data_IF_377003701274
#
_entry.id   IF_377003701274
#
_cell.length_a   1.000
_cell.length_b   1.000
_cell.length_c   1.000
_cell.angle_alpha   90.00
_cell.angle_beta   90.00
_cell.angle_gamma   90.00
#
_symmetry.space_group_name_H-M   'P 1'
#
loop_
_entity.id
_entity.type
_entity.pdbx_description
1 polymer ?
#
# COMPACT_ATOMS: atom_id res chain seq x y z
N UNK A 1 -12.52 -53.24 -3.54
CA UNK A 1 -10.91 -52.64 -3.58
C UNK A 1 -10.74 -51.70 -4.95
N UNK A 2 -11.08 -52.15 -6.08
CA UNK A 2 -11.22 -51.07 -7.26
C UNK A 2 -11.88 -49.94 -7.56
N UNK A 3 -12.82 -50.27 -7.02
CA UNK A 3 -13.73 -48.98 -6.80
C UNK A 3 -12.94 -47.78 -5.86
N UNK A 4 -12.32 -48.36 -4.47
CA UNK A 4 -12.00 -47.03 -3.98
C UNK A 4 -10.68 -46.41 -4.13
N UNK A 5 -9.77 -47.11 -4.99
CA UNK A 5 -8.40 -46.98 -5.64
C UNK A 5 -8.83 -46.02 -6.55
N UNK A 6 -10.06 -45.93 -7.34
CA UNK A 6 -11.17 -45.19 -8.51
C UNK A 6 -11.20 -43.73 -7.66
N UNK A 7 -11.77 -43.88 -6.31
CA UNK A 7 -12.28 -42.45 -6.18
C UNK A 7 -11.09 -41.71 -5.06
N UNK A 8 -10.11 -42.29 -4.66
CA UNK A 8 -8.91 -41.56 -4.01
C UNK A 8 -8.09 -41.25 -5.00
N UNK A 9 -7.95 -41.10 -6.36
CA UNK A 9 -7.43 -40.31 -7.79
C UNK A 9 -8.58 -39.71 -8.15
N UNK A 10 -9.13 -39.74 -8.27
CA UNK A 10 -10.39 -38.49 -8.46
C UNK A 10 -10.13 -37.03 -7.87
N UNK A 11 -10.23 -37.44 -6.48
CA UNK A 11 -10.15 -36.79 -5.08
C UNK A 11 -8.70 -35.41 -5.37
N UNK A 12 -7.71 -35.13 -5.85
CA UNK A 12 -7.06 -34.57 -6.16
C UNK A 12 -7.33 -34.08 -7.34
N UNK A 13 -7.79 -34.68 -8.21
CA UNK A 13 -7.78 -34.00 -9.42
C UNK A 13 -9.31 -32.77 -9.24
N UNK A 14 -10.40 -32.97 -8.57
CA UNK A 14 -11.34 -31.81 -8.21
C UNK A 14 -11.00 -30.85 -7.14
N UNK A 15 -9.63 -30.70 -6.31
CA UNK A 15 -8.78 -29.55 -5.51
C UNK A 15 -8.28 -28.68 -6.45
N UNK A 16 -7.68 -29.03 -7.58
CA UNK A 16 -7.19 -27.94 -8.11
C UNK A 16 -8.00 -27.01 -8.94
N UNK A 17 -9.47 -27.61 -9.20
CA UNK A 17 -10.37 -26.55 -10.44
C UNK A 17 -10.65 -25.64 -9.43
N UNK A 18 -10.01 -25.24 -8.41
CA UNK A 18 -10.41 -23.96 -7.58
C UNK A 18 -9.75 -22.88 -7.40
N UNK A 19 -8.43 -23.32 -7.78
CA UNK A 19 -7.24 -22.35 -7.91
C UNK A 19 -7.24 -21.10 -8.98
N UNK A 20 -8.29 -21.25 -9.83
CA UNK A 20 -8.08 -20.44 -11.32
C UNK A 20 -8.76 -18.41 -10.47
N UNK A 21 -9.73 -19.05 -9.97
CA UNK A 21 -10.16 -17.13 -9.01
C UNK A 21 -9.55 -16.96 -8.02
N UNK A 22 -8.46 -17.67 -7.32
CA UNK A 22 -7.89 -17.33 -6.33
C UNK A 22 -7.12 -16.22 -6.88
N UNK A 23 -6.61 -15.86 -7.79
CA UNK A 23 -5.40 -15.19 -8.11
C UNK A 23 -6.29 -13.65 -8.19
N UNK A 24 -7.49 -13.50 -8.48
CA UNK A 24 -8.32 -12.16 -9.17
C UNK A 24 -8.92 -11.72 -7.69
N UNK A 25 -8.94 -12.92 -6.38
CA UNK A 25 -9.25 -12.85 -5.20
C UNK A 25 -8.49 -11.76 -4.62
N UNK A 26 -7.07 -12.98 -4.20
CA UNK A 26 -5.74 -11.73 -3.73
C UNK A 26 -5.45 -10.58 -4.59
N UNK A 27 -6.11 -10.07 -5.80
CA UNK A 27 -6.13 -8.64 -6.21
C UNK A 27 -4.18 -8.87 -6.86
N UNK A 28 -3.81 -9.89 -7.24
CA UNK A 28 -2.67 -9.96 -7.68
C UNK A 28 -2.57 -10.08 -9.40
N UNK A 29 -4.48 -9.94 -10.27
CA UNK A 29 -4.71 -9.48 -11.63
C UNK A 29 -4.55 -7.88 -11.29
N UNK A 30 -4.15 -6.94 -11.64
CA UNK A 30 -4.77 -5.15 -11.70
C UNK A 30 -5.35 -5.30 -12.89
N UNK A 31 -6.42 -5.41 -13.25
CA UNK A 31 -7.70 -4.66 -14.16
C UNK A 31 -7.16 -3.71 -14.59
N UNK A 32 -6.73 -3.26 -15.35
CA UNK A 32 -6.53 -1.64 -15.85
C UNK A 32 -7.53 -1.29 -16.37
N UNK A 33 -8.09 0.09 -15.61
CA UNK A 33 -9.11 1.06 -15.79
C UNK A 33 -9.48 0.48 -17.41
N UNK A 34 -10.79 0.93 -18.01
CA UNK A 34 -11.10 0.79 -19.22
C UNK A 34 -11.21 2.28 -19.90
N UNK A 35 -9.91 2.73 -20.39
CA UNK A 35 -9.86 4.18 -20.70
C UNK A 35 -11.07 4.39 -21.67
N UNK A 36 -11.69 3.57 -22.64
CA UNK A 36 -13.24 3.83 -23.79
C UNK A 36 -14.56 4.20 -22.76
N UNK A 37 -14.11 3.19 -21.66
CA UNK A 37 -15.76 3.83 -20.73
C UNK A 37 -16.39 4.62 -21.02
N UNK A 38 -17.63 4.68 -21.01
CA UNK A 38 -18.53 6.30 -21.77
C UNK A 38 -19.06 6.56 -20.48
N UNK A 39 -18.85 7.43 -19.41
CA UNK A 39 -19.58 7.61 -18.50
C UNK A 39 -21.08 8.43 -19.00
N UNK A 40 -22.07 7.91 -18.81
CA UNK A 40 -23.63 8.40 -18.40
C UNK A 40 -24.05 9.83 -18.03
N UNK A 41 -24.46 10.86 -18.84
CA UNK A 41 -24.49 12.19 -18.18
C UNK A 41 -26.28 12.16 -17.88
N UNK A 42 -26.46 12.94 -16.44
CA UNK A 42 -27.62 12.87 -16.70
C UNK A 42 -28.61 13.57 -18.07
N UNK A 43 -29.79 13.46 -18.13
CA UNK A 43 -30.45 13.92 -19.03
C UNK A 43 -30.89 15.57 -19.27
N UNK A 44 -30.37 15.85 -20.08
CA UNK A 44 -30.68 17.23 -20.11
C UNK A 44 -32.44 17.61 -20.72
N UNK A 45 -33.53 18.11 -19.58
CA UNK A 45 -34.35 18.25 -19.66
C UNK A 45 -34.51 19.45 -19.92
N UNK A 46 -35.25 20.15 -21.07
CA UNK A 46 -35.96 21.44 -21.10
C UNK A 46 -36.72 21.51 -20.29
N UNK A 47 -36.63 22.93 -19.22
CA UNK A 47 -37.71 23.45 -18.51
C UNK A 47 -38.62 24.00 -19.65
N UNK A 48 -40.20 24.12 -19.48
CA UNK A 48 -41.26 24.88 -19.98
C UNK A 48 -41.03 26.07 -20.18
N UNK A 49 -40.44 26.52 -19.33
CA UNK A 49 -40.08 27.93 -19.30
C UNK A 49 -38.59 28.53 -19.44
N UNK A 50 -38.75 29.44 -20.34
CA UNK A 50 -37.59 30.28 -21.30
C UNK A 50 -37.19 31.23 -20.15
N UNK A 51 -37.77 32.00 -18.93
CA UNK A 51 -37.83 32.88 -18.46
C UNK A 51 -36.59 33.20 -17.18
N UNK A 52 -36.05 31.82 -16.95
CA UNK A 52 -35.07 32.38 -16.02
C UNK A 52 -33.77 33.43 -16.87
N UNK A 53 -33.23 34.06 -16.04
CA UNK A 53 -32.31 34.96 -16.52
C UNK A 53 -31.21 33.85 -16.58
N UNK A 54 -30.19 34.04 -17.60
CA UNK A 54 -29.09 33.13 -17.86
C UNK A 54 -28.36 33.15 -16.39
N UNK A 55 -27.25 31.74 -16.00
CA UNK A 55 -26.87 31.78 -15.09
C UNK A 55 -25.74 32.15 -15.58
N UNK A 56 -25.31 32.72 -14.36
CA UNK A 56 -23.27 33.78 -14.51
C UNK A 56 -22.60 32.89 -15.15
N UNK A 57 -22.34 33.42 -15.75
CA UNK A 57 -20.85 33.04 -16.42
C UNK A 57 -19.87 32.20 -15.35
N UNK A 58 -19.72 31.21 -15.12
CA UNK A 58 -19.05 30.75 -13.89
C UNK A 58 -19.48 30.37 -12.88
N UNK A 59 -20.97 30.43 -12.57
CA UNK A 59 -21.84 29.65 -11.82
C UNK A 59 -21.43 28.58 -11.67
N UNK A 60 -21.04 27.48 -10.03
CA UNK A 60 -21.17 26.57 -10.28
C UNK A 60 -23.04 25.68 -10.42
N UNK A 61 -22.09 24.45 -11.65
CA UNK A 61 -23.93 23.47 -11.55
C UNK A 61 -23.99 23.41 -10.96
N UNK A 62 -25.18 23.53 -10.21
CA UNK A 62 -26.32 23.37 -9.10
C UNK A 62 -26.54 21.78 -8.92
N UNK A 63 -26.88 20.87 -9.81
CA UNK A 63 -26.60 19.12 -10.47
C UNK A 63 -25.29 18.41 -10.28
N UNK A 64 -24.19 19.05 -10.89
CA UNK A 64 -23.28 18.10 -11.46
C UNK A 64 -22.86 17.14 -10.33
N UNK A 65 -23.34 15.86 -9.97
CA UNK A 65 -22.89 14.76 -9.62
C UNK A 65 -21.06 14.06 -10.52
N UNK A 66 -20.60 14.28 -9.66
CA UNK A 66 -19.12 13.64 -9.70
C UNK A 66 -19.16 12.46 -9.78
N UNK A 67 -18.37 11.78 -11.03
CA UNK A 67 -18.54 10.04 -10.73
C UNK A 67 -18.01 9.60 -9.43
N UNK A 68 -17.12 10.49 -8.56
CA UNK A 68 -16.98 9.86 -7.12
C UNK A 68 -17.94 9.98 -6.61
N UNK A 69 -18.75 11.21 -6.04
CA UNK A 69 -19.85 11.32 -5.38
C UNK A 69 -20.78 9.97 -5.61
N UNK A 70 -20.75 9.59 -6.75
CA UNK A 70 -21.93 8.52 -7.65
C UNK A 70 -21.22 7.00 -6.75
N UNK A 71 -20.19 7.04 -7.14
CA UNK A 71 -19.45 5.84 -6.59
C UNK A 71 -19.59 5.70 -5.24
N UNK A 72 -19.64 6.44 -4.08
CA UNK A 72 -19.71 6.88 -2.67
C UNK A 72 -21.21 6.47 -2.76
N UNK A 73 -22.15 6.90 -2.98
CA UNK A 73 -23.72 6.88 -2.73
C UNK A 73 -23.78 5.34 -2.59
N UNK A 74 -23.04 5.29 -4.15
CA UNK A 74 -23.53 3.87 -4.46
C UNK A 74 -22.75 2.16 -3.30
N UNK A 75 -21.61 2.64 -2.92
CA UNK A 75 -20.86 2.06 -1.96
C UNK A 75 -21.06 1.97 -0.33
N UNK A 76 -22.37 3.27 -0.12
CA UNK A 76 -22.62 3.70 1.26
C UNK A 76 -24.22 3.42 1.47
N UNK A 77 -24.59 3.70 0.23
CA UNK A 77 -26.22 3.71 0.22
C UNK A 77 -26.60 5.18 0.51
N UNK A 78 -25.43 5.80 0.68
CA UNK A 78 -26.04 6.95 1.10
C UNK A 78 -26.15 8.25 0.05
N UNK A 79 -27.29 9.05 -0.41
CA UNK A 79 -27.50 9.91 -1.46
C UNK A 79 -26.44 11.36 -0.75
N UNK A 80 -25.50 11.68 -1.22
CA UNK A 80 -24.32 12.96 -1.31
C UNK A 80 -25.73 14.18 -0.96
N UNK A 81 -26.58 14.34 -1.48
CA UNK A 81 -27.84 15.28 -1.41
C UNK A 81 -28.69 14.52 -0.28
N UNK A 82 -28.94 13.55 0.17
CA UNK A 82 -29.29 13.74 1.06
C UNK A 82 -27.99 14.00 2.34
N UNK A 83 -28.86 15.42 2.61
CA UNK A 83 -28.12 16.04 4.06
C UNK A 83 -28.54 14.67 4.52
N UNK A 84 -27.54 13.98 5.70
CA UNK A 84 -27.68 13.36 6.82
C UNK A 84 -29.11 14.01 7.66
N UNK A 85 -30.29 13.17 6.82
CA UNK A 85 -31.31 12.89 7.55
C UNK A 85 -31.36 12.46 9.19
N UNK A 86 -31.26 13.06 10.11
CA UNK A 86 -30.75 12.82 11.31
C UNK A 86 -31.69 11.80 11.45
N UNK A 87 -31.44 10.85 11.37
CA UNK A 87 -32.19 9.22 11.02
C UNK A 87 -32.57 9.11 12.69
N UNK A 88 -33.75 9.51 12.75
CA UNK A 88 -34.37 10.30 13.71
C UNK A 88 -34.17 8.96 15.06
N UNK A 89 -33.46 8.87 16.02
CA UNK A 89 -32.80 7.98 16.53
C UNK A 89 -33.91 7.56 17.24
N UNK A 90 -33.99 6.07 16.94
CA UNK A 90 -34.92 5.35 17.94
C UNK A 90 -35.20 5.80 19.67
N UNK A 91 -35.84 5.90 20.07
CA UNK A 91 -35.52 5.75 21.66
C UNK A 91 -34.96 4.54 22.39
N UNK A 92 -34.76 3.50 21.31
CA UNK A 92 -33.94 2.74 22.10
C UNK A 92 -32.20 2.75 21.41
N UNK A 93 -32.23 3.48 20.19
CA UNK A 93 -30.47 3.88 20.18
C UNK A 93 -30.08 5.20 20.64
N UNK A 94 -30.67 5.74 21.19
CA UNK A 94 -30.53 6.97 21.77
C UNK A 94 -30.28 6.42 23.24
N UNK A 95 -31.13 5.64 23.97
CA UNK A 95 -30.95 5.13 25.01
C UNK A 95 -29.22 4.63 25.35
N UNK A 96 -29.08 3.80 23.93
CA UNK A 96 -27.47 3.04 24.13
C UNK A 96 -26.92 3.54 23.84
N UNK A 97 -26.55 4.64 22.83
CA UNK A 97 -25.88 5.50 22.52
C UNK A 97 -25.48 6.54 24.26
N UNK A 98 -26.40 7.54 24.99
CA UNK A 98 -26.38 7.50 26.45
C UNK A 98 -25.17 6.68 27.08
N UNK A 99 -25.99 5.67 26.90
CA UNK A 99 -25.86 4.52 27.89
C UNK A 99 -24.00 3.88 27.29
N UNK A 100 -23.66 4.21 26.19
CA UNK A 100 -21.87 3.67 25.75
C UNK A 100 -21.46 5.21 25.19
N UNK A 101 -22.17 6.03 25.86
CA UNK A 101 -21.26 7.36 25.38
C UNK A 101 -21.26 7.81 23.97
N UNK A 102 -21.40 7.28 22.72
CA UNK A 102 -20.81 7.02 21.67
C UNK A 102 -21.41 8.47 20.97
N UNK A 103 -22.20 9.25 21.72
CA UNK A 103 -22.32 10.94 21.79
C UNK A 103 -21.55 11.43 21.90
N UNK A 104 -20.37 11.50 22.76
CA UNK A 104 -19.86 11.76 23.35
C UNK A 104 -18.02 11.94 22.85
N UNK A 105 -18.10 11.33 22.00
CA UNK A 105 -16.92 11.26 21.40
C UNK A 105 -16.31 12.07 20.46
N UNK A 106 -14.98 12.58 20.20
CA UNK A 106 -15.15 13.55 20.06
C UNK A 106 -14.52 13.26 18.18
N UNK A 107 -15.22 14.67 17.07
CA UNK A 107 -15.25 14.08 16.01
C UNK A 107 -13.84 14.24 15.49
N UNK A 108 -12.82 14.61 16.04
CA UNK A 108 -11.43 14.84 15.38
C UNK A 108 -10.05 13.64 16.09
N UNK A 109 -11.07 12.94 16.39
CA UNK A 109 -10.41 11.58 17.49
C UNK A 109 -9.38 10.94 15.97
N UNK A 110 -9.83 10.44 15.40
CA UNK A 110 -9.26 10.12 13.86
C UNK A 110 -7.99 10.57 13.50
N UNK A 111 -8.40 12.18 13.13
CA UNK A 111 -7.10 13.05 12.88
C UNK A 111 -6.24 13.10 13.85
N UNK A 112 -6.56 12.84 15.49
CA UNK A 112 -5.24 12.45 16.36
C UNK A 112 -4.93 11.58 16.24
N UNK A 113 -5.36 10.26 15.82
CA UNK A 113 -5.06 9.20 15.92
C UNK A 113 -3.74 8.71 14.90
N UNK A 114 -4.18 9.10 13.85
CA UNK A 114 -3.48 9.42 12.65
C UNK A 114 -2.08 10.21 12.37
N UNK A 115 -2.73 11.53 13.16
CA UNK A 115 -0.73 12.69 13.57
C UNK A 115 -0.46 11.47 14.59
N UNK A 116 -0.54 11.17 15.71
CA UNK A 116 0.21 10.03 16.59
C UNK A 116 0.92 8.94 15.99
N UNK A 117 -0.04 8.14 15.42
CA UNK A 117 0.75 6.83 14.52
C UNK A 117 1.70 7.40 13.50
N UNK A 118 1.63 8.57 12.83
CA UNK A 118 2.37 9.02 11.67
C UNK A 118 4.09 9.54 12.71
N UNK A 119 3.67 10.05 13.58
CA UNK A 119 4.95 10.44 14.55
C UNK A 119 5.57 9.09 15.37
N UNK A 120 4.80 8.09 15.69
CA UNK A 120 5.26 6.97 15.68
C UNK A 120 6.10 5.70 15.16
N UNK A 121 5.69 6.14 13.75
CA UNK A 121 6.02 5.27 12.40
C UNK A 121 7.44 6.01 12.14
N UNK A 122 7.99 7.66 12.19
CA UNK A 122 8.53 8.43 11.92
C UNK A 122 9.82 7.72 12.92
N UNK A 123 9.76 7.78 14.04
CA UNK A 123 10.54 7.44 15.15
C UNK A 123 11.05 6.09 15.11
N UNK A 124 10.64 5.13 14.39
CA UNK A 124 10.65 3.54 14.18
C UNK A 124 11.89 3.60 13.20
N UNK A 125 11.66 4.34 12.14
CA UNK A 125 12.78 4.30 10.80
C UNK A 125 13.89 4.68 11.21
N UNK A 126 14.22 5.46 12.42
CA UNK A 126 15.70 5.90 12.81
C UNK A 126 16.08 4.61 13.17
N UNK A 127 15.22 3.89 14.14
CA UNK A 127 16.07 2.82 14.51
C UNK A 127 16.25 1.81 13.62
N UNK A 128 15.45 1.31 12.57
CA UNK A 128 15.63 0.13 11.28
C UNK A 128 16.70 0.95 10.68
N UNK A 129 16.83 1.85 10.47
CA UNK A 129 17.64 2.93 9.32
C UNK A 129 19.22 2.16 10.00
N UNK A 130 19.27 2.63 11.50
CA UNK A 130 20.61 2.73 12.43
C UNK A 130 21.11 1.18 11.98
N UNK A 131 20.06 -0.09 11.72
CA UNK A 131 20.43 -1.49 12.40
C UNK A 131 20.66 -1.50 10.65
N UNK A 132 20.16 -0.93 9.82
CA UNK A 132 20.26 -1.97 8.24
C UNK A 132 21.30 -1.28 7.50
N UNK A 133 22.12 0.24 8.06
CA UNK A 133 23.03 0.88 7.49
C UNK A 133 24.39 0.53 8.20
N UNK A 134 24.03 -0.84 9.32
CA UNK A 134 25.53 -1.16 10.25
C UNK A 134 26.06 -2.00 9.30
N UNK A 135 27.45 -1.36 8.03
CA UNK A 135 28.24 -1.90 7.57
C UNK A 135 29.34 -2.62 8.58
N UNK A 136 29.49 -3.78 8.92
CA UNK A 136 31.09 -4.13 9.77
C UNK A 136 31.84 -4.08 9.12
N UNK A 137 32.97 -3.74 9.77
CA UNK A 137 34.78 -2.95 9.33
C UNK A 137 34.92 -4.23 7.90
N UNK A 138 34.41 -4.20 7.28
CA UNK A 138 34.85 -5.46 6.11
C UNK A 138 36.76 -4.77 5.71
N UNK A 139 37.59 -5.61 6.49
CA UNK A 139 39.02 -6.10 5.69
C UNK A 139 38.92 -6.02 4.37
N UNK A 140 39.16 -5.27 3.67
CA UNK A 140 38.88 -5.66 1.80
C UNK A 140 40.38 -5.80 1.82
N UNK A 141 40.58 -7.61 1.54
CA UNK A 141 41.83 -7.86 0.98
C UNK A 141 42.46 -7.47 -0.64
N UNK A 142 43.40 -6.63 -0.80
CA UNK A 142 43.62 -6.48 -2.20
C UNK A 142 44.12 -7.40 -3.25
N UNK A 143 43.24 -7.45 -4.24
CA UNK A 143 43.10 -9.07 -5.02
C UNK A 143 44.40 -8.61 -6.07
N UNK A 144 44.93 -7.94 -6.37
CA UNK A 144 45.93 -7.20 -7.01
C UNK A 144 47.48 -7.99 -6.18
N UNK A 145 47.70 -7.78 -5.68
CA UNK A 145 48.92 -7.80 -4.29
C UNK A 145 48.45 -9.68 -3.83
N UNK A 146 47.40 -9.62 -3.72
CA UNK A 146 46.96 -11.45 -3.10
C UNK A 146 47.29 -12.21 -4.06
N UNK A 147 46.88 -12.27 -5.05
CA UNK A 147 47.38 -12.88 -6.65
C UNK A 147 48.67 -13.14 -6.53
N UNK A 148 49.86 -11.81 -6.43
CA UNK A 148 51.25 -11.70 -6.90
C UNK A 148 51.62 -12.78 -5.16
N UNK A 149 51.42 -12.40 -4.22
CA UNK A 149 52.01 -13.27 -3.13
C UNK A 149 51.69 -15.10 -3.52
N UNK A 150 50.54 -15.33 -4.11
CA UNK A 150 50.11 -16.88 -4.51
C UNK A 150 50.61 -17.10 -5.32
N UNK A 151 51.34 -16.23 -6.79
CA UNK A 151 51.73 -16.88 -7.38
C UNK A 151 53.30 -16.98 -7.23
N UNK A 152 53.95 -16.24 -5.87
CA UNK A 152 55.32 -16.27 -5.32
C UNK A 152 55.25 -17.65 -4.14
N UNK A 153 54.10 -17.60 -3.85
CA UNK A 153 54.56 -18.76 -3.04
C UNK A 153 54.10 -20.34 -3.73
N UNK A 154 53.40 -20.28 -4.91
CA UNK A 154 53.41 -21.47 -5.72
C UNK A 154 54.81 -21.71 -6.25
N UNK A 155 55.74 -20.49 -6.82
CA UNK A 155 56.96 -20.81 -7.55
C UNK A 155 58.21 -21.20 -6.12
N UNK A 156 58.00 -20.72 -5.23
CA UNK A 156 58.88 -21.30 -4.33
C UNK A 156 58.10 -22.57 -3.40
N UNK A 157 57.16 -23.44 -3.86
CA UNK A 157 56.49 -24.43 -3.40
C UNK A 157 55.94 -24.15 -1.94
N UNK A 158 55.56 -22.95 -1.52
CA UNK A 158 55.03 -22.88 -0.40
C UNK A 158 53.24 -23.11 0.03
N UNK A 159 53.12 -23.27 1.23
CA UNK A 159 51.46 -23.46 1.52
C UNK A 159 50.80 -22.30 0.95
N UNK A 160 49.57 -22.10 0.42
CA UNK A 160 49.15 -20.63 -0.02
C UNK A 160 48.35 -19.79 1.37
N UNK A 161 48.95 -20.57 2.69
CA UNK A 161 48.89 -19.66 4.16
C UNK A 161 49.83 -19.23 4.51
N UNK A 162 50.92 -19.39 3.82
CA UNK A 162 51.81 -18.90 4.49
C UNK A 162 52.29 -17.34 3.86
N UNK A 163 52.72 -16.25 4.78
CA UNK A 163 52.47 -15.07 4.55
C UNK A 163 51.47 -13.60 5.32
N UNK A 164 51.85 -12.78 4.77
CA UNK A 164 50.75 -11.62 5.52
C UNK A 164 49.85 -11.10 4.37
N UNK A 165 48.72 -11.74 4.58
CA UNK A 165 47.26 -10.90 3.39
C UNK A 165 47.67 -9.84 3.30
N UNK A 166 47.78 -8.76 2.35
CA UNK A 166 47.88 -7.69 1.96
C UNK A 166 46.18 -6.74 1.83
N UNK A 167 46.14 -6.26 3.28
CA UNK A 167 44.35 -5.70 3.06
C UNK A 167 44.27 -4.31 2.40
N UNK A 168 43.53 -3.82 2.04
CA UNK A 168 43.56 -2.33 1.66
C UNK A 168 42.87 -1.67 3.21
N UNK A 169 43.80 -1.17 3.55
CA UNK A 169 43.27 0.32 4.55
C UNK A 169 42.16 1.58 3.96
N UNK A 170 41.04 1.13 3.96
CA UNK A 170 40.27 2.40 3.56
C UNK A 170 41.34 3.85 4.14
N UNK A 171 40.97 4.61 3.04
CA UNK A 171 41.73 5.97 3.43
C UNK A 171 40.59 7.01 4.48
N UNK A 172 40.82 7.14 5.45
CA UNK A 172 39.95 7.83 6.54
C UNK A 172 39.70 9.18 5.63
N UNK A 173 38.48 9.72 5.48
CA UNK A 173 37.58 10.72 4.05
C UNK A 173 38.30 11.83 5.53
N UNK A 174 39.30 12.56 5.28
CA UNK A 174 39.59 13.64 5.80
C UNK A 174 38.54 15.10 5.84
N UNK A 175 38.02 15.86 7.03
CA UNK A 175 37.13 16.96 6.55
C UNK A 175 37.50 17.97 5.27
N UNK A 176 38.31 18.03 4.54
CA UNK A 176 38.72 18.60 3.96
C UNK A 176 38.36 18.06 2.12
N UNK A 177 37.96 16.66 2.18
CA UNK A 177 37.73 15.89 0.96
C UNK A 177 36.19 15.71 0.77
N UNK A 178 35.77 16.67 0.91
CA UNK A 178 34.22 17.03 0.46
C UNK A 178 33.50 16.89 -0.51
#
# INVERSE_FOLDING_TARGET
MRKSILAFLLLPAFALTGCSDFKDNLGLSRPSPDEFRVVSRAPLVLPPDFTLRPPANGAANLGAVTPRTKAESALLGTDPNTKKSDAKLSNGESKLLDLTGGDKSDPSIKATIDRESAQLAEANKTLLDKIRDYEPPATLVDPVKEKERLEKNKAEGKPANEGQIPMIQPKRKGLFNR
#
